data_IF_493935405481
#
_entry.id   IF_493935405481
#
_cell.length_a   1.000
_cell.length_b   1.000
_cell.length_c   1.000
_cell.angle_alpha   90.00
_cell.angle_beta   90.00
_cell.angle_gamma   90.00
#
_symmetry.space_group_name_H-M   'P 1'
#
loop_
_entity.id
_entity.type
_entity.pdbx_description
1 polymer ?
#
# COMPACT_ATOMS: atom_id res chain seq x y z
N UNK A 1 1.67 4.52 13.38
CA UNK A 1 1.49 4.64 11.83
C UNK A 1 3.05 4.93 11.79
N UNK A 2 3.10 6.43 12.18
CA UNK A 2 4.12 7.42 12.17
C UNK A 2 5.59 6.50 12.88
N UNK A 3 5.69 6.18 14.03
CA UNK A 3 6.37 5.21 14.53
C UNK A 3 7.07 4.48 13.46
N UNK A 4 6.37 3.49 13.06
CA UNK A 4 6.69 2.31 12.11
C UNK A 4 6.95 2.61 11.16
N UNK A 5 6.56 3.68 10.21
CA UNK A 5 7.03 3.90 9.29
C UNK A 5 8.60 4.91 9.39
N UNK A 6 8.90 5.58 10.79
CA UNK A 6 10.24 5.95 11.21
C UNK A 6 11.48 4.92 11.60
N UNK A 7 11.00 3.70 12.43
CA UNK A 7 11.70 2.46 12.79
C UNK A 7 11.47 1.33 11.43
N UNK A 8 10.41 1.27 10.67
CA UNK A 8 10.47 -0.18 10.13
C UNK A 8 10.52 0.43 8.12
N UNK A 9 10.82 1.86 7.75
CA UNK A 9 10.77 2.29 6.84
C UNK A 9 9.88 1.15 5.69
N UNK A 10 8.91 1.31 5.46
CA UNK A 10 7.75 0.35 4.82
C UNK A 10 7.90 0.28 3.76
N UNK A 11 8.14 -0.34 2.64
CA UNK A 11 8.42 0.08 0.92
C UNK A 11 6.66 0.09 0.78
N UNK A 12 5.91 -0.27 1.15
CA UNK A 12 4.46 0.07 0.75
C UNK A 12 3.59 -0.79 1.69
N UNK A 13 2.45 -0.29 2.04
CA UNK A 13 1.18 -0.27 2.78
C UNK A 13 0.38 -0.83 2.20
N UNK A 14 -0.27 -2.41 3.12
CA UNK A 14 -1.60 -3.60 2.63
C UNK A 14 -2.76 -3.22 3.38
N UNK A 15 -4.14 -2.67 3.28
CA UNK A 15 -5.07 -2.49 3.78
C UNK A 15 -5.89 -4.18 3.64
N UNK A 16 -6.30 -4.69 5.03
CA UNK A 16 -6.93 -5.86 4.68
C UNK A 16 -8.48 -5.49 4.04
N UNK A 17 -9.26 -6.14 3.48
CA UNK A 17 -10.40 -5.96 3.06
C UNK A 17 -11.64 -5.27 3.46
N UNK A 18 -11.55 -5.63 4.72
CA UNK A 18 -12.46 -5.16 5.79
C UNK A 18 -12.38 -3.78 6.55
N UNK A 19 -11.08 -3.10 6.51
CA UNK A 19 -10.84 -2.13 6.43
C UNK A 19 -10.64 -0.69 5.29
N UNK A 20 -11.05 -0.93 4.28
CA UNK A 20 -10.69 -0.74 3.12
C UNK A 20 -11.01 0.88 3.38
N UNK A 21 -12.48 1.18 4.09
CA UNK A 21 -12.47 2.89 4.44
C UNK A 21 -11.44 3.59 4.96
N UNK A 22 -10.15 3.11 5.51
CA UNK A 22 -9.32 3.51 6.03
C UNK A 22 -8.25 4.01 5.10
N UNK A 23 -8.65 3.96 3.39
CA UNK A 23 -7.51 3.74 2.72
C UNK A 23 -7.25 5.57 2.78
N UNK A 24 -8.10 5.98 2.75
CA UNK A 24 -7.59 7.37 1.90
C UNK A 24 -7.16 8.09 3.51
N UNK A 25 -7.65 8.11 4.57
CA UNK A 25 -6.96 8.39 5.51
C UNK A 25 -5.95 8.08 6.16
N UNK A 26 -5.45 6.48 5.32
CA UNK A 26 -3.83 5.85 5.60
C UNK A 26 -3.13 6.70 4.57
N UNK A 27 -3.57 7.33 3.61
CA UNK A 27 -2.87 7.76 2.61
C UNK A 27 -2.57 8.80 2.39
N UNK A 28 -2.90 9.86 3.38
CA UNK A 28 -3.11 11.12 3.56
C UNK A 28 -2.09 11.12 5.11
N UNK A 29 -2.02 10.49 5.72
CA UNK A 29 -1.01 10.16 7.07
C UNK A 29 0.37 9.75 6.35
N UNK A 30 0.35 8.90 5.21
CA UNK A 30 2.02 8.61 4.81
C UNK A 30 2.61 9.20 3.86
N UNK A 31 1.67 10.17 3.77
CA UNK A 31 1.96 10.76 1.96
C UNK A 31 3.09 11.44 2.52
N UNK A 32 3.71 12.15 3.09
CA UNK A 32 4.82 12.64 3.79
C UNK A 32 6.62 11.45 3.51
N UNK A 33 6.31 10.34 3.17
CA UNK A 33 6.66 9.03 3.64
C UNK A 33 6.46 8.95 2.10
N UNK A 34 6.04 9.29 1.39
CA UNK A 34 6.01 8.73 -0.38
C UNK A 34 5.86 7.03 -0.49
N UNK A 35 5.20 6.57 0.39
CA UNK A 35 4.77 5.23 0.51
C UNK A 35 3.44 5.06 -0.35
N UNK A 36 3.36 3.77 -1.01
CA UNK A 36 1.77 3.27 -1.67
C UNK A 36 1.34 2.82 -0.74
N UNK A 37 -0.17 2.96 -0.39
CA UNK A 37 -1.04 2.26 -0.11
C UNK A 37 -2.05 1.68 -0.39
N UNK A 38 -2.47 0.34 -0.79
CA UNK A 38 -2.85 -0.94 -1.25
C UNK A 38 -4.44 -1.18 -0.78
N UNK A 39 -4.66 -1.83 -1.33
CA UNK A 39 -6.22 -3.17 -0.43
C UNK A 39 -5.95 -4.02 -1.08
N UNK A 40 -6.00 -5.08 -0.18
CA UNK A 40 -5.77 -6.67 -0.66
C UNK A 40 -7.35 -7.05 -0.42
N UNK A 41 -7.38 -7.75 -2.16
CA UNK A 41 -8.79 -8.20 -2.63
C UNK A 41 -9.28 -9.60 -1.73
N UNK A 42 -10.18 -9.36 -1.28
CA UNK A 42 -11.25 -10.10 -0.41
C UNK A 42 -11.20 -11.29 -0.76
N UNK A 43 -11.10 -11.68 -2.00
CA UNK A 43 -11.03 -12.96 -2.50
C UNK A 43 -9.83 -13.53 -2.14
N UNK A 44 -8.63 -12.77 -2.71
CA UNK A 44 -7.00 -13.19 -2.51
C UNK A 44 -6.64 -13.61 -0.67
N UNK A 45 -7.07 -12.55 -0.01
CA UNK A 45 -7.35 -12.45 0.94
C UNK A 45 -7.57 -13.46 1.81
N UNK A 46 -9.00 -14.00 1.07
CA UNK A 46 -9.70 -15.43 1.91
C UNK A 46 -9.14 -16.56 1.24
N UNK A 47 -8.75 -16.78 0.21
CA UNK A 47 -7.90 -18.36 -0.21
C UNK A 47 -6.33 -17.95 0.49
N UNK A 48 -5.97 -16.89 0.91
CA UNK A 48 -4.77 -16.80 1.72
C UNK A 48 -3.33 -16.65 0.28
N UNK A 49 -3.36 -16.44 -0.53
CA UNK A 49 -3.22 -16.70 -2.27
C UNK A 49 -1.75 -15.20 -1.99
N UNK A 50 -0.92 -15.83 -1.15
CA UNK A 50 0.42 -14.91 -0.81
C UNK A 50 1.09 -14.31 -2.27
N UNK A 51 0.99 -15.17 -3.29
CA UNK A 51 1.79 -14.68 -4.73
C UNK A 51 1.24 -13.68 -5.10
N UNK A 52 -0.30 -14.11 -5.59
CA UNK A 52 -1.17 -12.91 -6.54
C UNK A 52 -1.25 -11.40 -5.43
N UNK A 53 -1.43 -11.44 -3.77
CA UNK A 53 -0.93 -10.42 -3.10
C UNK A 53 0.52 -9.91 -3.17
N UNK A 54 1.04 -10.35 -3.49
CA UNK A 54 2.63 -10.01 -3.93
C UNK A 54 2.98 -9.21 -5.32
N UNK A 55 2.54 -10.12 -6.30
CA UNK A 55 2.05 -9.45 -7.10
C UNK A 55 1.61 -8.16 -8.26
N UNK A 56 0.37 -8.06 -6.93
CA UNK A 56 -0.21 -7.22 -7.16
C UNK A 56 0.29 -5.66 -6.21
N UNK A 57 0.84 -6.07 -4.99
CA UNK A 57 1.94 -5.20 -4.45
C UNK A 57 3.07 -4.39 -5.32
N UNK A 58 3.36 -5.49 -5.65
CA UNK A 58 4.80 -5.11 -6.66
C UNK A 58 4.60 -3.61 -7.84
N UNK A 59 3.08 -4.37 -8.31
CA UNK A 59 2.40 -3.25 -9.48
C UNK A 59 1.95 -2.31 -8.80
N UNK A 60 1.62 -2.08 -7.87
CA UNK A 60 0.77 -1.09 -7.30
C UNK A 60 2.56 0.14 -6.90
N UNK A 61 3.23 -0.31 -6.37
CA UNK A 61 4.30 -0.19 -6.31
C UNK A 61 5.05 0.46 -7.54
N UNK A 62 5.20 -0.15 -8.67
CA UNK A 62 6.23 0.15 -9.95
C UNK A 62 4.60 1.69 -10.10
N UNK A 63 3.52 1.34 -10.08
CA UNK A 63 2.81 2.60 -10.60
C UNK A 63 2.79 4.02 -10.16
N UNK A 64 2.85 3.75 -8.98
CA UNK A 64 3.33 5.13 -7.89
C UNK A 64 4.49 5.73 -7.98
N UNK A 65 5.49 5.16 -8.20
CA UNK A 65 6.98 5.48 -9.08
C UNK A 65 6.84 6.11 -10.17
N UNK A 66 6.08 5.49 -11.20
CA UNK A 66 5.43 6.08 -12.71
C UNK A 66 4.87 7.25 -12.28
N UNK A 67 3.90 7.48 -11.02
CA UNK A 67 3.40 8.65 -11.34
C UNK A 67 4.11 10.23 -10.30
N UNK A 68 4.88 9.36 -9.53
CA UNK A 68 5.92 10.26 -8.59
C UNK A 68 6.65 10.87 -10.03
N UNK A 69 7.13 10.18 -11.00
CA UNK A 69 8.05 10.92 -11.70
C UNK A 69 7.51 11.42 -12.46
N UNK A 70 6.38 11.76 -12.86
CA UNK A 70 5.24 12.67 -13.91
C UNK A 70 5.40 13.99 -12.71
N UNK A 71 5.23 14.58 -11.79
CA UNK A 71 5.18 15.54 -11.14
C UNK A 71 6.53 16.70 -11.19
N UNK A 72 7.42 16.15 -12.24
CA UNK A 72 8.42 16.61 -12.12
C UNK A 72 8.21 17.23 -13.44
#
# INVERSE_FOLDING_TARGET
>A
LERIMEEKHPDCILLGPQVRHLLEGTKEKVKKYKVPVGVIDSVDYGVMDGEKVLKKTLLLMKKYKEQEGKNV
#
